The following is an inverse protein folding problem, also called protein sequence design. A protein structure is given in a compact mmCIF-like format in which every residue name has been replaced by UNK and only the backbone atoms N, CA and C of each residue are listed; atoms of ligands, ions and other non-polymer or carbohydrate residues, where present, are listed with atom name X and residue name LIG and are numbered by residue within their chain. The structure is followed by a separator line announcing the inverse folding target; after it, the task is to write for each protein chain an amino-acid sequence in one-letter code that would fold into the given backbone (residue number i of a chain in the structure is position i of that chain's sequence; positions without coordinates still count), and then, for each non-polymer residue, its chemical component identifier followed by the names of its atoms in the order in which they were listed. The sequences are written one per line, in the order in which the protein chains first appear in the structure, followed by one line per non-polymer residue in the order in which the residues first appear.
data_IF_420674629237
#
_entry.id   IF_420674629237
#
_cell.length_a   1.000
_cell.length_b   1.000
_cell.length_c   1.000
_cell.angle_alpha   90.00
_cell.angle_beta   90.00
_cell.angle_gamma   90.00
#
_symmetry.space_group_name_H-M   'P 1'
#
loop_
_entity.id
_entity.type
_entity.pdbx_description
1 polymer ?
#
# COMPACT_ATOMS: atom_id res chain seq x y z
N UNK A 1 31.12 -5.61 8.41
CA UNK A 1 30.00 -6.05 8.15
C UNK A 1 28.89 -5.78 6.92
N UNK A 2 28.34 -7.15 6.79
CA UNK A 2 27.18 -7.23 5.86
C UNK A 2 25.98 -6.37 6.37
N UNK A 3 25.49 -5.24 5.98
CA UNK A 3 24.43 -4.71 6.08
C UNK A 3 23.47 -5.67 5.64
N UNK A 4 22.56 -5.89 6.90
CA UNK A 4 21.44 -6.70 6.66
C UNK A 4 19.79 -5.34 6.34
N UNK A 5 19.37 -5.82 5.28
CA UNK A 5 18.97 -4.91 4.69
C UNK A 5 17.50 -4.73 6.22
N UNK A 6 16.57 -4.08 5.88
CA UNK A 6 15.37 -3.71 6.75
C UNK A 6 14.39 -5.39 6.31
N UNK A 7 14.28 -5.25 4.87
CA UNK A 7 13.53 -6.16 4.69
C UNK A 7 14.20 -7.73 5.13
N UNK A 8 15.51 -8.28 5.41
CA UNK A 8 16.22 -9.35 5.35
C UNK A 8 15.81 -9.83 7.39
N UNK A 9 15.87 -8.53 7.93
CA UNK A 9 15.86 -8.52 9.04
C UNK A 9 14.49 -8.92 9.48
N UNK A 10 12.90 -8.34 8.90
CA UNK A 10 11.85 -8.65 9.44
C UNK A 10 11.41 -10.17 8.75
N UNK A 11 12.32 -10.46 8.11
CA UNK A 11 12.36 -11.95 7.07
C UNK A 11 13.01 -13.13 8.10
N UNK A 12 13.88 -12.28 9.40
CA UNK A 12 14.34 -13.32 9.50
C UNK A 12 13.15 -13.81 11.32
N UNK A 13 13.63 -12.46 11.67
CA UNK A 13 12.49 -12.23 12.74
C UNK A 13 11.02 -12.31 13.13
N UNK A 14 10.47 -12.18 12.20
CA UNK A 14 9.10 -12.22 12.12
C UNK A 14 8.74 -12.35 10.26
N UNK A 15 8.21 -13.76 10.09
CA UNK A 15 7.72 -14.04 8.92
C UNK A 15 6.41 -13.87 8.39
N UNK A 16 5.75 -13.55 9.35
CA UNK A 16 4.35 -13.54 9.34
C UNK A 16 3.87 -11.72 8.77
N UNK A 17 4.62 -11.21 9.89
CA UNK A 17 4.60 -9.86 9.04
C UNK A 17 5.41 -9.14 8.12
N UNK A 18 6.47 -10.03 7.65
CA UNK A 18 7.27 -10.41 6.37
C UNK A 18 6.34 -10.50 4.80
N UNK A 19 5.13 -11.54 5.40
CA UNK A 19 4.06 -11.49 4.37
C UNK A 19 3.35 -10.68 4.03
N UNK A 20 2.60 -10.53 5.75
CA UNK A 20 1.59 -9.25 5.44
C UNK A 20 2.45 -8.09 4.33
N UNK A 21 3.29 -7.56 4.80
CA UNK A 21 3.71 -6.44 4.10
C UNK A 21 4.32 -7.16 2.43
N UNK A 22 4.29 -8.48 2.27
CA UNK A 22 4.48 -8.15 0.60
C UNK A 22 2.95 -8.40 0.50
N UNK A 23 2.22 -9.34 0.95
CA UNK A 23 0.60 -8.86 0.28
C UNK A 23 0.06 -7.78 0.16
N UNK A 24 0.52 -6.54 0.68
CA UNK A 24 0.38 -4.81 0.94
C UNK A 24 0.72 -4.38 0.05
N UNK A 25 2.36 -4.76 -0.78
CA UNK A 25 2.97 -4.58 -1.79
C UNK A 25 2.07 -5.01 -3.44
N UNK A 26 1.47 -5.89 -3.00
CA UNK A 26 1.21 -6.79 -4.77
C UNK A 26 -0.32 -5.78 -5.19
N UNK A 27 -0.97 -5.40 -3.85
CA UNK A 27 -1.94 -4.76 -3.86
C UNK A 27 -2.02 -3.51 -4.59
N UNK A 28 -2.39 -3.15 -6.18
CA UNK A 28 -2.41 -1.74 -6.96
C UNK A 28 -2.53 -0.25 -6.21
N UNK A 29 -1.76 -0.04 -5.62
CA UNK A 29 -1.82 1.71 -4.49
C UNK A 29 -2.34 2.29 -6.27
N UNK A 30 -2.93 3.04 -5.88
CA UNK A 30 -3.36 4.72 -6.45
C UNK A 30 -1.92 4.77 -6.12
N UNK A 31 -1.51 5.96 -6.92
CA UNK A 31 -0.02 6.45 -6.69
C UNK A 31 -0.38 7.81 -6.09
N UNK A 32 -0.40 7.76 -4.72
CA UNK A 32 -0.30 8.84 -3.91
C UNK A 32 1.28 9.81 -4.28
N UNK A 33 0.92 11.09 -4.65
CA UNK A 33 1.91 11.81 -4.56
C UNK A 33 2.38 12.75 -3.63
N UNK A 34 3.24 13.18 -3.74
CA UNK A 34 3.94 14.73 -3.25
C UNK A 34 3.23 15.48 -3.34
N UNK A 35 2.83 16.12 -2.27
CA UNK A 35 1.71 17.53 -2.49
C UNK A 35 0.47 17.38 -3.27
N UNK A 36 -0.21 16.15 -3.17
CA UNK A 36 -1.18 15.54 -3.04
C UNK A 36 -2.29 16.06 -1.98
N UNK A 37 -3.34 16.75 -2.13
CA UNK A 37 -4.54 17.49 -0.92
C UNK A 37 -4.72 16.22 -0.21
N UNK A 38 -4.95 16.65 1.35
CA UNK A 38 -5.34 15.75 2.14
C UNK A 38 -6.37 15.26 2.01
N UNK A 39 -7.58 15.45 1.44
CA UNK A 39 -8.73 14.51 1.29
C UNK A 39 -8.57 13.50 0.11
N UNK A 40 -7.49 13.35 -0.69
CA UNK A 40 -6.97 12.29 -1.72
C UNK A 40 -6.00 11.16 -0.50
N UNK A 41 -5.46 11.50 0.44
CA UNK A 41 -5.68 10.73 1.18
C UNK A 41 -6.18 9.80 1.93
N UNK A 42 -7.26 10.33 2.26
CA UNK A 42 -8.45 9.38 2.92
C UNK A 42 -9.66 8.76 2.05
N UNK A 43 -9.36 8.97 0.72
CA UNK A 43 -10.23 8.56 -0.83
C UNK A 43 -9.69 7.31 -0.99
N UNK A 44 -8.91 6.50 -0.09
CA UNK A 44 -8.43 5.35 -0.72
C UNK A 44 -9.25 4.34 -0.71
N UNK A 45 -9.91 4.18 0.12
CA UNK A 45 -10.73 3.36 0.19
C UNK A 45 -12.18 3.94 -0.60
N UNK A 46 -12.76 5.15 -0.83
CA UNK A 46 -13.89 5.96 -1.56
C UNK A 46 -14.13 5.57 -3.23
N UNK A 47 -15.18 4.98 -3.28
CA UNK A 47 -15.83 4.58 -4.43
C UNK A 47 -17.13 5.51 -5.07
N UNK A 48 -17.47 5.92 -6.37
CA UNK A 48 -18.19 6.60 -6.90
C UNK A 48 -18.98 5.50 -7.71
N UNK A 49 -20.02 6.16 -7.98
CA UNK A 49 -20.95 5.39 -9.44
C UNK A 49 -20.87 5.83 -10.76
N UNK A 50 -19.75 5.57 -11.49
CA UNK A 50 -20.15 5.83 -12.79
C UNK A 50 -20.67 5.37 -14.44
N UNK A 51 -21.49 5.72 -14.75
CA UNK A 51 -22.00 4.95 -15.70
C UNK A 51 -22.54 3.40 -15.37
N UNK A 52 -23.18 3.51 -13.96
CA UNK A 52 -23.79 2.38 -13.06
C UNK A 52 -22.88 1.31 -12.37
N UNK A 53 -21.26 1.80 -13.23
CA UNK A 53 -20.27 0.92 -12.54
C UNK A 53 -19.85 1.79 -11.27
N UNK A 54 -19.35 1.05 -9.77
CA UNK A 54 -18.83 1.06 -9.09
C UNK A 54 -17.12 1.89 -9.70
N UNK A 55 -16.33 3.18 -9.27
CA UNK A 55 -15.32 3.13 -9.76
C UNK A 55 -14.55 3.62 -8.54
N UNK A 56 -13.23 3.42 -8.20
CA UNK A 56 -12.26 3.76 -7.31
C UNK A 56 -12.09 5.66 -7.52
N UNK A 57 -12.29 6.41 -6.71
CA UNK A 57 -11.73 7.55 -6.40
C UNK A 57 -10.53 7.38 -6.58
#
# INVERSE_FOLDING_TARGET
MKRMNIEEIIRSKDIDTYRKLMGIKSKRKKKIMLGDKPERLMQHDAFVRVRRASRQI
#
